data_IF_557958175968
#
_entry.id   IF_557958175968
#
_cell.length_a   1.000
_cell.length_b   1.000
_cell.length_c   1.000
_cell.angle_alpha   90.00
_cell.angle_beta   90.00
_cell.angle_gamma   90.00
#
_symmetry.space_group_name_H-M   'P 1'
#
loop_
_entity.id
_entity.type
_entity.pdbx_description
1 polymer ?
#
# COMPACT_ATOMS: atom_id res chain seq x y z
N UNK A 1 1.25 -2.02 -4.59
CA UNK A 1 2.43 -2.68 -3.42
C UNK A 1 2.25 -3.79 -3.31
N UNK A 2 1.10 -4.02 -3.07
CA UNK A 2 0.46 -5.96 -3.00
C UNK A 2 1.27 -6.96 -3.72
N UNK A 3 0.86 -6.86 -4.89
CA UNK A 3 1.97 -7.33 -6.14
C UNK A 3 3.26 -7.54 -5.73
N UNK A 4 3.77 -6.86 -5.44
CA UNK A 4 5.05 -6.85 -4.77
C UNK A 4 5.36 -7.13 -3.23
N UNK A 5 4.81 -6.98 -2.69
CA UNK A 5 4.65 -7.85 -1.35
C UNK A 5 4.62 -9.40 -1.51
N UNK A 6 3.71 -9.41 -2.01
CA UNK A 6 3.56 -11.24 -2.07
C UNK A 6 4.65 -11.58 -3.20
N UNK A 7 4.91 -11.22 -4.47
CA UNK A 7 5.75 -11.60 -5.23
C UNK A 7 7.06 -12.22 -4.76
N UNK A 8 7.35 -10.78 -3.34
CA UNK A 8 8.62 -10.82 -2.86
C UNK A 8 8.82 -10.95 -1.21
N UNK A 9 7.73 -11.66 -0.72
CA UNK A 9 7.10 -12.25 0.06
C UNK A 9 8.15 -12.46 1.36
N UNK A 10 9.30 -13.80 0.56
CA UNK A 10 10.13 -14.09 1.43
C UNK A 10 11.41 -13.39 1.53
N UNK A 11 11.45 -11.88 0.73
CA UNK A 11 12.79 -11.36 1.21
C UNK A 11 11.87 -9.91 1.98
N UNK A 12 10.81 -9.82 1.89
CA UNK A 12 9.96 -8.84 2.44
C UNK A 12 9.90 -9.39 4.25
N UNK A 13 9.06 -10.97 4.64
CA UNK A 13 9.02 -10.93 5.59
C UNK A 13 9.86 -11.99 5.95
N UNK A 14 10.98 -12.48 5.56
CA UNK A 14 11.45 -13.61 5.68
C UNK A 14 13.12 -12.99 5.53
N UNK A 15 13.25 -11.92 5.07
CA UNK A 15 14.68 -11.54 4.65
C UNK A 15 15.67 -11.68 3.99
N UNK A 16 14.58 -13.07 2.82
CA UNK A 16 15.41 -14.01 2.20
C UNK A 16 16.14 -12.93 1.49
N UNK A 17 17.46 -13.35 0.38
CA UNK A 17 17.92 -12.71 -0.63
C UNK A 17 17.28 -12.65 -1.95
N UNK A 18 17.32 -11.34 -3.06
CA UNK A 18 16.56 -11.89 -3.58
C UNK A 18 17.00 -12.57 -4.96
N UNK A 19 15.62 -13.62 -5.10
CA UNK A 19 16.24 -14.47 -6.00
C UNK A 19 15.80 -14.53 -7.69
N UNK A 20 16.08 -13.58 -7.80
CA UNK A 20 15.56 -12.85 -9.44
C UNK A 20 16.43 -11.97 -9.26
N UNK A 21 17.24 -11.34 -11.19
CA UNK A 21 17.53 -10.16 -11.30
C UNK A 21 16.20 -9.20 -11.69
N UNK A 22 16.21 -8.22 -10.39
CA UNK A 22 15.17 -7.23 -10.73
C UNK A 22 15.66 -5.49 -10.79
N UNK A 23 14.78 -4.89 -11.74
CA UNK A 23 15.76 -3.58 -11.87
C UNK A 23 15.89 -2.32 -10.25
N UNK A 24 16.61 -1.47 -10.57
CA UNK A 24 17.67 -0.71 -9.83
C UNK A 24 15.79 -0.05 -8.54
N UNK A 25 15.01 0.65 -9.32
CA UNK A 25 14.04 0.88 -8.44
C UNK A 25 13.00 -0.31 -7.89
N UNK A 26 12.49 -1.18 -8.80
CA UNK A 26 11.90 -2.56 -7.63
C UNK A 26 12.81 -2.69 -6.84
N UNK A 27 14.12 -2.73 -7.19
CA UNK A 27 14.88 -3.60 -5.69
C UNK A 27 14.76 -3.06 -4.90
N UNK A 28 15.24 -1.40 -5.13
CA UNK A 28 14.90 -0.16 -4.03
C UNK A 28 13.12 -0.38 -3.36
N UNK A 29 12.07 -0.60 -3.97
CA UNK A 29 10.80 -0.77 -3.19
C UNK A 29 10.95 -1.81 -2.40
N UNK A 30 11.40 -2.84 -2.70
CA UNK A 30 11.19 -4.49 -2.40
C UNK A 30 11.75 -4.11 -0.77
N UNK A 31 13.17 -3.52 -0.64
CA UNK A 31 14.04 -3.20 0.32
C UNK A 31 13.38 -2.34 1.62
N UNK A 32 12.62 -1.12 0.49
CA UNK A 32 12.03 -0.36 1.92
C UNK A 32 10.94 -1.13 2.58
N UNK A 33 9.75 -1.53 1.50
CA UNK A 33 8.77 -2.74 1.96
C UNK A 33 9.41 -4.02 3.54
N UNK A 34 10.28 -4.38 3.24
CA UNK A 34 10.97 -5.71 3.77
C UNK A 34 11.06 -4.64 5.51
N UNK A 35 12.15 -2.96 5.43
CA UNK A 35 12.42 -2.69 6.61
C UNK A 35 11.29 -1.62 7.39
N UNK A 36 9.79 -1.43 6.07
CA UNK A 36 9.18 -1.13 7.03
C UNK A 36 8.04 -1.80 7.56
N UNK A 37 7.79 -3.22 7.62
CA UNK A 37 7.10 -4.32 7.79
C UNK A 37 7.95 -4.88 9.24
N UNK A 38 9.27 -4.96 8.73
CA UNK A 38 10.27 -5.18 9.83
C UNK A 38 9.73 -3.85 11.12
N UNK A 39 9.65 -3.12 10.76
CA UNK A 39 9.98 -2.13 11.99
C UNK A 39 8.32 -1.78 12.51
N UNK A 40 7.23 -1.64 11.79
CA UNK A 40 5.85 -1.50 11.58
C UNK A 40 5.48 -2.80 12.47
N UNK A 41 5.76 -3.91 12.05
CA UNK A 41 5.77 -5.13 13.25
C UNK A 41 5.81 -5.04 14.84
N UNK A 42 6.58 -4.50 15.25
CA UNK A 42 7.28 -4.15 16.41
C UNK A 42 6.87 -2.58 17.08
N UNK A 43 5.96 -1.76 15.82
CA UNK A 43 5.79 -0.83 16.34
C UNK A 43 4.18 -0.92 16.96
N UNK A 44 3.66 -2.05 16.20
CA UNK A 44 2.28 -2.28 16.12
C UNK A 44 1.26 -1.27 14.68
N UNK A 45 2.32 -1.06 13.61
CA UNK A 45 1.48 -0.39 12.83
C UNK A 45 -0.03 -1.18 12.22
N UNK A 46 -1.27 -0.88 12.29
CA UNK A 46 -1.97 -0.84 11.45
C UNK A 46 -1.59 -0.74 9.73
N UNK A 47 -1.66 -1.84 8.92
CA UNK A 47 -1.72 -1.93 7.73
C UNK A 47 -2.78 -2.20 6.99
N UNK A 48 -3.05 -1.25 6.20
CA UNK A 48 -4.57 -1.51 5.78
C UNK A 48 -4.82 -1.87 4.30
N UNK A 49 -4.89 -2.92 3.81
CA UNK A 49 -4.97 -3.00 2.14
C UNK A 49 -6.85 -2.89 2.05
N UNK A 50 -7.17 -2.59 0.65
CA UNK A 50 -8.46 -2.37 0.52
C UNK A 50 -8.69 -3.53 -0.23
N UNK A 51 -10.77 -3.53 -0.27
CA UNK A 51 -11.05 -4.44 -0.74
C UNK A 51 -11.10 -5.08 -2.49
N UNK A 52 -10.80 -3.62 -2.82
CA UNK A 52 -10.23 -3.59 -4.22
C UNK A 52 -9.23 -4.62 -4.49
N UNK A 53 -8.07 -4.34 -3.57
CA UNK A 53 -7.01 -4.51 -3.62
C UNK A 53 -7.11 -6.72 -3.63
N UNK A 54 -7.61 -6.67 -2.49
CA UNK A 54 -8.22 -8.61 -2.18
C UNK A 54 -8.80 -8.88 -3.50
N UNK A 55 -9.63 -7.99 -4.27
CA UNK A 55 -10.29 -8.39 -6.07
C UNK A 55 -9.10 -8.39 -6.97
N UNK A 56 -7.90 -7.19 -6.93
CA UNK A 56 -6.82 -7.85 -7.65
C UNK A 56 -5.68 -8.71 -7.37
N UNK A 57 -5.59 -9.15 -5.82
CA UNK A 57 -5.19 -10.64 -5.75
C UNK A 57 -5.78 -11.34 -6.60
N UNK A 58 -6.80 -11.88 -6.32
CA UNK A 58 -8.71 -12.84 -6.62
C UNK A 58 -8.03 -13.25 -8.14
N UNK A 59 -7.95 -11.85 -8.91
CA UNK A 59 -7.22 -11.96 -10.16
C UNK A 59 -5.81 -12.86 -10.75
N UNK A 60 -5.49 -13.30 -9.54
CA UNK A 60 -4.14 -13.50 -10.36
C UNK A 60 -4.11 -15.07 -10.96
N UNK A 61 -3.42 -15.34 -12.19
CA UNK A 61 -3.78 -15.94 -12.68
C UNK A 61 -3.23 -17.73 -12.25
N UNK A 62 -2.21 -17.80 -11.90
CA UNK A 62 -1.82 -19.08 -10.98
C UNK A 62 -2.43 -19.47 -9.89
N UNK A 63 -2.92 -20.21 -9.83
CA UNK A 63 -3.61 -20.35 -8.43
C UNK A 63 -3.41 -20.83 -6.97
N UNK A 64 -1.91 -21.41 -7.23
CA UNK A 64 -0.90 -21.70 -5.72
C UNK A 64 -0.69 -20.29 -5.40
N UNK A 65 -0.02 -19.25 -5.91
CA UNK A 65 0.43 -18.00 -6.09
C UNK A 65 -1.10 -17.24 -5.41
N UNK A 66 -2.25 -17.46 -6.21
CA UNK A 66 -3.44 -16.80 -5.81
C UNK A 66 -4.05 -17.25 -4.28
N UNK A 67 -4.09 -18.48 -4.10
CA UNK A 67 -4.15 -18.72 -2.83
C UNK A 67 -3.44 -18.24 -1.70
N UNK A 68 -1.86 -17.87 -1.95
CA UNK A 68 -1.17 -17.16 -0.78
C UNK A 68 -1.25 -16.29 -0.68
N UNK A 69 -1.37 -15.35 -1.90
CA UNK A 69 -1.92 -13.79 -1.96
C UNK A 69 -2.92 -13.50 -1.17
N UNK A 70 -4.18 -14.26 -1.64
CA UNK A 70 -5.06 -13.99 -0.63
C UNK A 70 -5.01 -14.42 0.69
N UNK A 71 -4.41 -15.21 1.46
CA UNK A 71 -4.54 -15.72 2.50
C UNK A 71 -3.60 -14.61 3.29
N UNK A 72 -2.62 -13.96 2.57
CA UNK A 72 -1.51 -12.41 3.06
C UNK A 72 -2.28 -11.74 2.92
N UNK A 73 -3.52 -11.10 1.95
CA UNK A 73 -4.27 -10.28 1.97
C UNK A 73 -5.03 -9.93 2.46
N UNK A 74 -5.79 -10.90 3.54
CA UNK A 74 -6.89 -11.11 4.36
C UNK A 74 -6.56 -10.52 5.38
N UNK A 75 -5.12 -10.75 6.15
CA UNK A 75 -4.32 -10.75 7.11
C UNK A 75 -4.00 -9.03 7.31
N UNK A 76 -4.30 -8.20 5.96
CA UNK A 76 -3.74 -6.99 5.78
C UNK A 76 -5.03 -6.30 5.93
N UNK A 77 -6.75 -6.81 5.59
CA UNK A 77 -8.01 -6.15 5.57
C UNK A 77 -8.48 -6.36 6.70
N UNK A 78 -8.61 -5.39 7.59
CA UNK A 78 -9.75 -5.35 8.70
C UNK A 78 -10.81 -5.28 8.24
N UNK A 79 -11.64 -6.37 8.00
CA UNK A 79 -12.83 -6.12 7.56
C UNK A 79 -13.81 -5.79 8.32
N UNK A 80 -13.85 -5.74 9.85
CA UNK A 80 -14.65 -5.51 10.84
C UNK A 80 -14.77 -4.39 11.77
N UNK A 81 -13.52 -3.40 10.81
CA UNK A 81 -13.25 -2.08 11.73
C UNK A 81 -14.44 -1.22 11.84
N UNK A 82 -14.60 -0.53 12.73
CA UNK A 82 -16.05 0.55 12.67
C UNK A 82 -15.80 1.67 12.10
N UNK A 83 -14.23 2.42 11.98
CA UNK A 83 -14.69 3.04 10.57
C UNK A 83 -14.57 2.63 8.99
N UNK A 84 -14.65 1.45 8.64
CA UNK A 84 -14.70 0.58 7.02
C UNK A 84 -15.67 1.29 6.51
N UNK A 85 -17.32 1.12 7.25
CA UNK A 85 -18.53 1.68 5.76
C UNK A 85 -18.26 3.11 6.39
N UNK A 86 -17.48 4.09 7.05
CA UNK A 86 -17.11 5.37 6.88
C UNK A 86 -16.32 5.72 5.16
N UNK A 87 -15.10 4.81 5.96
CA UNK A 87 -14.58 4.58 4.96
C UNK A 87 -14.49 4.96 3.59
N UNK A 88 -15.42 3.61 3.03
CA UNK A 88 -16.17 3.19 1.94
C UNK A 88 -16.99 4.17 1.19
N UNK A 89 -17.51 5.10 1.89
CA UNK A 89 -18.63 6.17 1.84
C UNK A 89 -17.79 7.22 1.36
N UNK A 90 -16.49 7.78 2.09
CA UNK A 90 -16.07 8.68 1.81
C UNK A 90 -15.53 8.18 0.49
N UNK A 91 -14.34 7.21 0.26
CA UNK A 91 -14.01 6.68 -0.97
C UNK A 91 -14.75 6.98 -2.15
N UNK A 92 -15.96 6.29 -2.11
CA UNK A 92 -17.17 6.67 -3.06
C UNK A 92 -17.38 8.03 -3.76
N UNK A 93 -17.61 9.05 -2.36
CA UNK A 93 -17.63 10.21 -2.74
C UNK A 93 -16.73 11.00 -3.47
N UNK A 94 -15.39 10.22 -3.13
CA UNK A 94 -14.17 11.23 -3.80
C UNK A 94 -13.85 10.61 -5.36
N UNK A 95 -14.54 9.56 -5.55
CA UNK A 95 -14.28 9.38 -7.05
C UNK A 95 -14.81 10.74 -8.16
N UNK A 96 -16.03 11.27 -7.65
CA UNK A 96 -15.81 12.24 -8.72
C UNK A 96 -15.81 13.93 -8.15
N UNK A 97 -14.81 13.69 -6.99
CA UNK A 97 -14.08 14.97 -6.07
C UNK A 97 -13.51 15.49 -7.14
N UNK A 98 -13.21 17.37 -7.38
CA UNK A 98 -12.25 18.29 -8.77
C UNK A 98 -11.08 17.84 -8.19
N UNK A 99 -10.82 17.46 -6.73
CA UNK A 99 -9.28 17.62 -6.31
C UNK A 99 -8.51 15.90 -6.11
N UNK A 100 -9.67 14.97 -6.55
CA UNK A 100 -8.87 13.70 -7.15
C UNK A 100 -8.72 14.02 -8.93
N UNK A 101 -9.84 14.59 -9.26
CA UNK A 101 -9.67 14.75 -10.72
C UNK A 101 -8.43 14.39 -12.01
N UNK A 102 -7.44 14.79 -11.00
CA UNK A 102 -6.12 14.75 -12.21
C UNK A 102 -5.79 13.11 -12.23
N UNK A 103 -6.44 12.32 -11.09
CA UNK A 103 -6.02 10.67 -11.65
C UNK A 103 -7.26 10.21 -12.70
N UNK A 104 -6.40 9.25 -13.22
CA UNK A 104 -7.73 9.01 -14.20
C UNK A 104 -8.61 7.63 -14.42
N UNK A 105 -8.09 6.68 -12.83
CA UNK A 105 -8.49 5.88 -12.51
C UNK A 105 -9.99 6.06 -11.75
N UNK A 106 -10.69 6.15 -11.74
CA UNK A 106 -11.81 5.78 -10.75
C UNK A 106 -11.86 5.34 -9.47
N UNK A 107 -11.01 3.96 -9.62
CA UNK A 107 -10.38 2.87 -8.20
C UNK A 107 -9.61 3.56 -7.95
N UNK A 108 -8.40 4.22 -8.42
CA UNK A 108 -7.23 5.18 -7.61
C UNK A 108 -7.92 6.05 -6.84
N UNK A 109 -8.96 6.99 -6.91
CA UNK A 109 -9.74 8.03 -6.56
C UNK A 109 -10.25 6.83 -5.00
N UNK A 110 -10.86 6.11 -5.05
CA UNK A 110 -11.48 5.67 -4.40
C UNK A 110 -10.34 4.78 -3.23
N UNK A 111 -9.32 4.78 -3.75
CA UNK A 111 -8.36 3.72 -2.85
C UNK A 111 -8.30 4.56 -1.48
N UNK A 112 -7.79 6.62 -2.61
CA UNK A 112 -7.08 6.83 -1.38
C UNK A 112 -7.96 7.54 -0.80
N UNK A 113 -9.40 7.53 -1.07
CA UNK A 113 -10.17 7.92 -0.02
C UNK A 113 -10.52 7.46 0.93
N UNK A 114 -10.71 5.65 0.63
CA UNK A 114 -10.68 5.10 1.70
C UNK A 114 -9.77 5.07 2.54
N UNK A 115 -8.13 5.46 2.33
CA UNK A 115 -7.44 5.08 3.11
C UNK A 115 -7.42 6.64 4.38
N UNK A 116 -8.04 7.83 3.98
CA UNK A 116 -8.32 8.90 4.04
C UNK A 116 -9.33 8.94 5.40
N UNK A 117 -10.39 7.89 4.49
CA UNK A 117 -11.57 7.49 6.06
C UNK A 117 -11.07 6.42 7.07
N UNK A 118 -10.18 5.32 6.59
CA UNK A 118 -9.28 5.12 7.58
C UNK A 118 -8.02 5.51 8.64
N UNK A 119 -8.09 7.20 8.13
CA UNK A 119 -7.23 7.88 9.20
C UNK A 119 -5.82 7.55 9.14
N UNK A 120 -5.80 6.85 7.87
CA UNK A 120 -3.99 6.81 7.11
C UNK A 120 -3.27 7.86 7.47
N UNK A 121 -2.18 7.43 7.66
CA UNK A 121 -1.30 8.80 8.25
C UNK A 121 -0.56 9.25 6.84
N UNK A 122 -0.64 8.10 5.77
CA UNK A 122 0.45 7.63 4.65
C UNK A 122 -0.74 6.73 3.52
N UNK A 123 -0.52 7.42 2.41
CA UNK A 123 -1.35 6.11 1.50
C UNK A 123 0.14 5.71 0.53
N UNK A 124 0.41 4.83 0.89
CA UNK A 124 1.62 3.96 0.12
C UNK A 124 1.69 3.34 -1.23
N UNK A 125 2.36 3.56 -2.34
CA UNK A 125 1.58 2.68 -3.64
C UNK A 125 3.35 3.33 -4.50
N UNK A 126 3.55 2.08 -5.16
CA UNK A 126 4.55 2.00 -6.22
C UNK A 126 4.17 2.43 -7.70
N UNK A 127 2.68 2.91 -8.13
CA UNK A 127 2.56 3.04 -9.16
C UNK A 127 3.26 4.59 -9.38
N UNK A 128 3.95 4.82 -10.08
CA UNK A 128 5.31 5.87 -10.45
C UNK A 128 4.45 6.52 -11.79
N UNK A 129 3.31 5.65 -12.88
CA UNK A 129 2.90 5.79 -14.24
C UNK A 129 1.51 6.87 -13.59
N UNK A 130 0.86 6.42 -12.87
CA UNK A 130 -0.40 7.55 -12.58
C UNK A 130 -0.45 8.64 -11.08
N UNK A 131 -0.09 7.50 -10.00
CA UNK A 131 -0.86 8.06 -8.62
C UNK A 131 0.78 8.75 -8.24
N UNK A 132 2.11 8.61 -8.70
CA UNK A 132 2.75 9.37 -7.75
C UNK A 132 3.55 10.32 -8.78
N UNK A 133 3.10 10.22 -10.10
CA UNK A 133 3.44 11.15 -10.86
C UNK A 133 2.47 12.16 -10.64
N UNK A 134 1.35 12.67 -10.25
CA UNK A 134 0.68 13.35 -10.41
C UNK A 134 0.13 13.76 -8.86
N UNK A 135 0.86 12.89 -7.54
CA UNK A 135 0.44 13.68 -6.35
C UNK A 135 0.86 15.43 -6.35
N UNK A 136 1.22 16.06 -6.99
CA UNK A 136 1.54 17.26 -6.65
C UNK A 136 0.00 17.90 -7.10
N UNK A 137 -0.62 17.69 -7.58
CA UNK A 137 -2.20 17.53 -7.96
C UNK A 137 -2.55 17.04 -7.11
N UNK A 138 -2.17 16.59 -6.18
CA UNK A 138 -3.26 16.05 -5.29
C UNK A 138 -3.50 16.79 -3.78
N UNK A 139 -2.34 17.97 -3.51
CA UNK A 139 -1.71 18.60 -2.17
C UNK A 139 -3.15 19.01 -1.51
N UNK A 140 -4.46 19.21 -1.80
CA UNK A 140 -5.58 19.19 -1.20
C UNK A 140 -6.01 18.02 -0.53
N UNK A 141 -5.79 16.98 -0.86
CA UNK A 141 -5.79 15.64 -0.02
C UNK A 141 -5.11 16.03 1.54
N UNK A 142 -5.95 15.15 2.79
CA UNK A 142 -4.96 15.24 3.76
C UNK A 142 -4.54 14.33 4.27
N UNK A 143 -3.76 13.77 3.43
CA UNK A 143 -2.77 12.26 3.24
C UNK A 143 -1.64 12.42 2.42
N UNK A 144 -0.66 12.00 3.02
CA UNK A 144 0.73 11.54 2.07
C UNK A 144 0.64 10.35 1.33
N UNK A 145 1.08 10.83 0.31
CA UNK A 145 1.24 10.01 -1.13
C UNK A 145 2.61 9.42 -0.77
N UNK A 146 3.12 8.51 -0.79
CA UNK A 146 4.52 7.94 -0.64
C UNK A 146 4.83 6.93 -1.68
N UNK A 147 6.02 6.82 -1.97
CA UNK A 147 6.61 5.68 -2.84
C UNK A 147 7.14 4.73 -0.91
N UNK A 148 7.09 3.66 -1.11
CA UNK A 148 8.09 2.48 0.05
C UNK A 148 9.24 2.99 0.24
N UNK A 149 10.13 3.70 -0.32
CA UNK A 149 11.57 4.20 -0.17
C UNK A 149 11.44 5.54 0.29
N UNK A 150 10.65 6.28 -0.40
CA UNK A 150 9.77 7.81 0.42
C UNK A 150 9.44 7.49 1.81
N UNK A 151 8.70 6.41 2.12
CA UNK A 151 8.09 6.29 3.61
C UNK A 151 8.84 6.01 4.68
N UNK A 152 9.95 4.66 3.67
CA UNK A 152 10.86 3.99 4.74
C UNK A 152 12.09 5.40 5.09
N UNK A 153 12.52 6.29 4.14
CA UNK A 153 13.51 7.42 4.60
C UNK A 153 13.00 8.42 5.82
N UNK A 154 11.48 8.10 5.84
CA UNK A 154 10.49 9.18 6.88
C UNK A 154 11.04 8.61 8.55
N UNK A 155 11.11 6.89 8.18
CA UNK A 155 10.93 6.11 9.56
C UNK A 155 12.18 5.68 9.97
N UNK A 156 13.04 5.56 8.94
CA UNK A 156 14.84 5.20 9.00
C UNK A 156 15.74 5.55 10.09
N UNK A 157 15.36 6.99 10.48
CA UNK A 157 15.93 7.91 11.72
C UNK A 157 15.73 7.18 12.94
N UNK A 158 14.51 6.66 13.00
CA UNK A 158 13.94 6.46 14.22
C UNK A 158 13.89 4.72 14.45
N UNK A 159 14.27 4.24 13.28
CA UNK A 159 14.27 2.73 13.48
C UNK A 159 15.30 2.03 14.19
N UNK A 160 16.48 3.06 14.61
CA UNK A 160 17.22 1.77 15.48
C UNK A 160 16.61 1.76 17.11
N UNK A 161 15.84 2.98 17.32
CA UNK A 161 15.08 2.37 18.89
C UNK A 161 14.07 1.46 19.02
N UNK A 162 13.79 0.58 17.95
CA UNK A 162 13.13 -0.72 17.71
C UNK A 162 13.98 -1.80 16.88
N UNK A 163 15.02 -1.66 16.82
CA UNK A 163 15.93 -2.86 16.86
C UNK A 163 16.09 -3.62 17.40
#
# INVERSE_FOLDING_TARGET
MLNLLVRYSSTVFEQAPLSMPVDETRANDVEALMHIFQVGQRMGWPIYASEKSLYELDQTPDADQRAELLAYGTQLVDPEGEDVPFANDLGRRLIDAPFTASLPDPADRELIGNAIGLDCDVFCTCDRRTIVKKRDQLRQLPIRILTPPEWWSQVKPWAGLWL
#
